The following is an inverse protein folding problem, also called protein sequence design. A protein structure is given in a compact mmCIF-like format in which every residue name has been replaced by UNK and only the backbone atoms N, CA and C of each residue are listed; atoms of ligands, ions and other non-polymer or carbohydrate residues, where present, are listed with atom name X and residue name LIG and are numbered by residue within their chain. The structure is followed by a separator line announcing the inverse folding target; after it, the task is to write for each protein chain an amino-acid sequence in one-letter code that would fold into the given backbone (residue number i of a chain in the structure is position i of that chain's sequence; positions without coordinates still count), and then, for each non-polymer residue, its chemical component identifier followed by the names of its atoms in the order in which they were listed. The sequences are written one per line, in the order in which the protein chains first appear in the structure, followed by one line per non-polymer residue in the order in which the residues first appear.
data_IF_126767554583
#
_entry.id   IF_126767554583
#
_cell.length_a   1.000
_cell.length_b   1.000
_cell.length_c   1.000
_cell.angle_alpha   90.00
_cell.angle_beta   90.00
_cell.angle_gamma   90.00
#
_symmetry.space_group_name_H-M   'P 1'
#
loop_
_entity.id
_entity.type
_entity.pdbx_description
1 polymer ?
#
# COMPACT_ATOMS: atom_id res chain seq x y z
N UNK A 1 -15.68 9.46 -7.15
CA UNK A 1 -15.09 8.11 -6.65
C UNK A 1 -15.68 6.94 -7.65
N UNK A 2 -15.17 6.12 -8.06
CA UNK A 2 -15.51 4.40 -8.79
C UNK A 2 -14.97 3.32 -7.94
N UNK A 3 -15.45 2.26 -8.69
CA UNK A 3 -14.81 1.15 -8.39
C UNK A 3 -13.28 0.15 -9.70
N UNK A 4 -12.01 1.23 -8.92
CA UNK A 4 -10.88 0.75 -9.42
C UNK A 4 -10.41 -0.14 -9.96
N UNK A 5 -9.50 -0.92 -10.71
CA UNK A 5 -8.95 -2.15 -10.36
C UNK A 5 -8.02 -1.78 -9.47
N UNK A 6 -7.40 -3.17 -8.95
CA UNK A 6 -6.52 -2.61 -7.85
C UNK A 6 -5.62 -3.28 -8.35
N UNK A 7 -4.09 -2.51 -9.35
CA UNK A 7 -3.20 -3.50 -9.78
C UNK A 7 -2.06 -3.55 -9.09
N UNK A 8 -1.41 -5.02 -8.88
CA UNK A 8 0.01 -4.95 -8.46
C UNK A 8 1.22 -3.71 -8.36
N UNK A 9 0.90 -2.83 -9.31
CA UNK A 9 2.15 -2.01 -9.07
C UNK A 9 1.41 -0.83 -8.35
N UNK A 10 0.03 -0.90 -8.38
CA UNK A 10 -0.48 0.37 -6.95
C UNK A 10 -0.50 0.01 -5.71
N UNK A 11 -0.41 -1.80 -5.44
CA UNK A 11 0.27 -2.39 -4.02
C UNK A 11 1.36 -2.12 -3.87
N UNK A 12 2.43 -2.22 -4.96
CA UNK A 12 3.44 -2.03 -4.56
C UNK A 12 4.19 -0.61 -4.17
N UNK A 13 3.36 0.32 -4.90
CA UNK A 13 3.29 2.05 -4.63
C UNK A 13 3.14 2.18 -3.55
N UNK A 14 1.99 1.44 -3.08
CA UNK A 14 1.15 1.86 -1.22
C UNK A 14 2.24 1.44 -0.41
N UNK A 15 2.54 0.16 -0.86
CA UNK A 15 3.41 -0.06 0.44
C UNK A 15 5.02 0.91 0.58
N UNK A 16 5.56 1.35 -0.83
CA UNK A 16 6.97 2.53 -0.81
C UNK A 16 6.25 3.36 0.15
N UNK A 17 5.01 4.64 0.15
CA UNK A 17 4.24 5.20 0.76
C UNK A 17 4.11 5.08 1.88
N UNK A 18 4.02 3.77 2.18
CA UNK A 18 3.97 3.14 3.72
C UNK A 18 5.03 3.24 4.53
N UNK A 19 5.83 2.56 3.89
CA UNK A 19 7.38 2.70 3.99
C UNK A 19 8.35 3.74 4.50
N UNK A 20 7.84 4.55 3.53
CA UNK A 20 8.55 6.03 3.77
C UNK A 20 7.92 6.87 4.92
N UNK A 21 6.45 6.25 5.43
CA UNK A 21 6.63 6.89 6.75
C UNK A 21 5.73 8.38 6.30
N UNK A 22 5.61 8.51 5.19
CA UNK A 22 5.09 10.09 4.35
C UNK A 22 3.44 10.74 4.76
N UNK A 23 2.53 9.60 5.45
CA UNK A 23 1.23 10.09 5.65
C UNK A 23 1.12 9.57 7.29
N UNK A 24 0.40 10.75 7.48
CA UNK A 24 0.15 10.49 9.40
C UNK A 24 -0.53 9.69 9.62
N UNK A 25 -1.55 9.08 8.72
CA UNK A 25 -2.59 8.14 8.85
C UNK A 25 -2.70 7.27 7.75
N UNK A 26 -2.47 5.61 7.42
CA UNK A 26 -2.87 4.98 6.30
C UNK A 26 -4.08 5.09 5.98
N UNK A 27 -5.04 5.27 6.20
CA UNK A 27 -6.76 5.82 6.27
C UNK A 27 -6.52 6.86 5.55
N UNK A 28 -5.72 8.16 5.65
CA UNK A 28 -5.84 8.71 5.01
C UNK A 28 -5.53 9.06 3.13
N UNK A 29 -6.62 8.52 2.52
CA UNK A 29 -6.24 8.36 1.11
C UNK A 29 -5.69 9.30 0.19
N UNK A 30 -6.83 10.95 0.58
CA UNK A 30 -6.06 12.01 0.32
C UNK A 30 -4.36 11.96 0.35
N UNK A 31 -3.62 12.00 1.72
CA UNK A 31 -2.51 11.85 2.34
C UNK A 31 -1.57 10.88 1.17
N UNK A 32 -2.42 9.57 0.86
CA UNK A 32 -1.31 9.03 0.70
C UNK A 32 -1.41 9.49 -1.41
N UNK A 33 -2.57 10.15 -1.55
CA UNK A 33 -2.23 10.32 -3.16
C UNK A 33 -1.32 11.77 -3.44
N UNK A 34 -0.92 12.14 -2.39
CA UNK A 34 -0.08 13.01 -2.18
C UNK A 34 1.67 12.75 -1.79
N UNK A 35 1.37 11.79 -1.27
CA UNK A 35 2.56 10.63 -0.75
C UNK A 35 3.31 10.31 -1.96
N UNK A 36 2.60 9.58 -2.69
CA UNK A 36 2.63 9.00 -4.26
C UNK A 36 2.90 10.16 -4.87
N UNK A 37 2.44 11.33 -4.93
CA UNK A 37 2.90 12.02 -6.42
C UNK A 37 4.06 12.17 -5.61
N UNK A 38 4.84 12.72 -4.58
CA UNK A 38 6.15 13.33 -4.20
C UNK A 38 7.16 12.06 -4.44
N UNK A 39 6.52 10.71 -4.42
CA UNK A 39 7.97 9.63 -4.66
C UNK A 39 7.57 9.45 -6.00
N UNK A 40 6.64 9.73 -7.20
CA UNK A 40 6.46 9.84 -8.25
C UNK A 40 5.68 8.35 -8.90
N UNK A 41 4.71 8.07 -7.96
CA UNK A 41 3.86 6.89 -8.07
C UNK A 41 2.77 7.38 -9.04
N UNK A 42 3.17 7.88 -10.23
CA UNK A 42 1.50 8.72 -10.69
C UNK A 42 0.34 7.72 -10.78
N UNK A 43 0.41 6.28 -11.00
CA UNK A 43 -0.40 5.31 -10.88
C UNK A 43 -1.33 5.07 -9.41
N UNK A 44 -0.51 4.85 -8.32
CA UNK A 44 -1.27 4.99 -7.14
C UNK A 44 -1.80 6.49 -6.77
N UNK A 45 -1.43 7.77 -7.58
CA UNK A 45 -1.73 9.42 -6.77
C UNK A 45 -3.02 9.02 -8.14
N UNK A 46 -2.98 8.79 -8.99
CA UNK A 46 -4.55 8.40 -9.94
C UNK A 46 -5.32 7.89 -9.52
N UNK A 47 -4.79 6.44 -9.00
CA UNK A 47 -5.79 5.56 -8.41
C UNK A 47 -6.52 5.71 -7.10
N UNK A 48 -5.48 6.88 -6.27
CA UNK A 48 -6.55 7.38 -5.18
C UNK A 48 -7.25 8.30 -5.65
N UNK A 49 -7.22 9.11 -6.75
CA UNK A 49 -8.62 10.16 -6.99
C UNK A 49 -9.71 9.46 -7.54
N UNK A 50 -9.21 8.33 -8.29
CA UNK A 50 -10.73 7.85 -8.64
C UNK A 50 -11.10 6.79 -8.03
N UNK A 51 -10.43 6.09 -7.24
CA UNK A 51 -11.01 4.90 -6.52
C UNK A 51 -11.69 5.11 -5.43
N UNK A 52 -13.07 4.23 -5.32
CA UNK A 52 -14.05 4.96 -3.61
C UNK A 52 -13.04 4.29 -2.72
N UNK A 53 -13.54 4.86 -1.25
CA UNK A 53 -12.64 4.34 0.04
C UNK A 53 -12.32 2.98 0.23
N UNK A 54 -13.60 2.11 0.03
CA UNK A 54 -13.59 0.95 -0.31
C UNK A 54 -12.79 -0.18 -0.77
N UNK A 55 -12.28 0.19 -2.02
CA UNK A 55 -11.50 -0.24 -3.09
C UNK A 55 -10.02 0.43 -2.61
N UNK A 56 -9.81 1.61 -1.81
CA UNK A 56 -8.52 1.93 -1.35
C UNK A 56 -7.93 1.15 -0.09
N UNK A 57 -8.92 0.77 0.90
CA UNK A 57 -8.93 -0.18 1.77
C UNK A 57 -8.59 -1.33 1.39
N UNK A 58 -9.22 -1.61 0.12
CA UNK A 58 -8.73 -3.17 -0.13
C UNK A 58 -7.25 -2.99 -0.55
N UNK A 59 -6.74 -1.83 -1.49
CA UNK A 59 -5.14 -1.82 -1.74
C UNK A 59 -4.61 -1.73 -0.18
N UNK A 60 -5.13 -0.93 0.37
CA UNK A 60 -4.06 -1.08 1.80
C UNK A 60 -3.98 -2.17 2.27
N UNK A 61 -4.66 -3.51 2.78
CA UNK A 61 -4.99 -4.18 3.01
C UNK A 61 -4.55 -5.27 2.53
N UNK A 62 -3.99 -5.68 0.89
CA UNK A 62 -3.10 -5.93 0.31
C UNK A 62 -1.84 -5.30 -0.07
N UNK A 63 -1.52 -4.53 0.66
CA UNK A 63 -0.52 -3.82 0.97
C UNK A 63 0.34 -4.54 1.99
N UNK A 64 -0.14 -4.11 3.14
CA UNK A 64 -0.10 -5.06 4.62
C UNK A 64 0.17 -6.10 4.71
N UNK A 65 -0.82 -7.02 3.99
CA UNK A 65 -0.26 -8.77 3.87
C UNK A 65 1.06 -8.82 3.18
N UNK A 66 1.75 -8.43 2.20
CA UNK A 66 2.83 -8.20 2.08
C UNK A 66 4.11 -7.86 2.60
N UNK A 67 3.94 -6.87 2.91
CA UNK A 67 5.04 -6.97 4.33
C UNK A 67 4.59 -7.16 5.32
N UNK A 68 4.30 -8.14 5.98
CA UNK A 68 3.80 -9.27 7.37
C UNK A 68 4.11 -10.66 6.61
N UNK A 69 4.35 -10.50 5.11
CA UNK A 69 5.05 -12.23 4.74
C UNK A 69 6.19 -12.13 4.40
N UNK A 70 6.98 -10.74 4.05
CA UNK A 70 8.27 -10.35 3.97
C UNK A 70 8.66 -10.21 4.66
N UNK A 71 8.05 -9.79 6.15
CA UNK A 71 8.60 -9.69 7.34
C UNK A 71 8.93 -11.27 8.45
N UNK A 72 8.08 -12.18 7.99
CA UNK A 72 7.90 -13.62 8.56
C UNK A 72 8.68 -14.46 8.01
N UNK A 73 9.43 -13.97 6.85
CA UNK A 73 10.46 -14.80 5.97
C UNK A 73 12.00 -15.27 6.79
N UNK A 74 12.25 -14.49 7.71
CA UNK A 74 13.60 -14.14 8.65
C UNK A 74 13.40 -14.93 9.93
N UNK A 75 12.18 -16.11 9.91
CA UNK A 75 12.29 -16.76 11.17
C UNK A 75 12.88 -18.17 11.28
N UNK A 76 14.18 -18.26 10.74
CA UNK A 76 14.37 -19.84 10.61
C UNK A 76 14.05 -20.67 11.64
N UNK A 77 13.36 -21.82 11.22
CA UNK A 77 12.93 -22.95 11.95
C UNK A 77 14.16 -23.78 12.40
N UNK A 78 14.40 -23.74 13.91
CA UNK A 78 15.57 -24.51 14.81
C UNK A 78 14.18 -25.68 15.23
N UNK A 79 14.56 -26.46 14.36
CA UNK A 79 13.86 -27.99 14.99
C UNK A 79 14.96 -28.95 15.67
N UNK A 80 15.11 -28.52 16.66
CA UNK A 80 16.08 -29.75 17.38
C UNK A 80 16.22 -29.29 18.48
N UNK A 81 15.86 -29.32 19.83
CA UNK A 81 16.54 -29.68 20.99
C UNK A 81 15.79 -30.35 21.92
#
# INVERSE_FOLDING_TARGET
MSRVPVTDAVVEQLRDVLEADLIDHELNHMGAGFAARDLGHEELAQFVHEADAATYYEALDRARERVDDEGTADVGSDPDA
#
